data_IF_093653023555
#
_entry.id   IF_093653023555
#
_cell.length_a   1.000
_cell.length_b   1.000
_cell.length_c   1.000
_cell.angle_alpha   90.00
_cell.angle_beta   90.00
_cell.angle_gamma   90.00
#
_symmetry.space_group_name_H-M   'P 1'
#
loop_
_entity.id
_entity.type
_entity.pdbx_description
1 polymer ?
#
# COMPACT_ATOMS: atom_id res chain seq x y z
N UNK A 1 12.77 -2.13 -16.64
CA UNK A 1 12.81 -2.94 -17.49
C UNK A 1 11.76 -4.22 -16.23
N UNK A 2 11.84 -4.20 -14.89
CA UNK A 2 11.12 -5.08 -13.91
C UNK A 2 10.09 -5.05 -13.64
N UNK A 3 9.83 -3.16 -13.98
CA UNK A 3 8.25 -3.03 -14.06
C UNK A 3 7.33 -3.54 -14.80
N UNK A 4 7.83 -3.68 -15.97
CA UNK A 4 6.86 -4.34 -17.23
C UNK A 4 6.43 -5.99 -16.75
N UNK A 5 7.03 -7.03 -16.12
CA UNK A 5 6.90 -8.57 -15.49
C UNK A 5 5.87 -7.99 -14.41
N UNK A 6 5.62 -6.86 -13.89
CA UNK A 6 4.95 -6.67 -12.43
C UNK A 6 3.52 -6.56 -13.10
N UNK A 7 3.11 -6.16 -14.34
CA UNK A 7 2.20 -5.21 -15.04
C UNK A 7 1.05 -6.51 -16.24
N UNK A 8 0.45 -6.86 -15.26
CA UNK A 8 -1.03 -7.65 -16.06
C UNK A 8 -2.20 -6.78 -16.60
N UNK A 9 -1.76 -5.91 -17.72
CA UNK A 9 -3.22 -5.52 -17.79
C UNK A 9 -3.57 -5.94 -18.69
N UNK A 10 -5.04 -6.42 -18.48
CA UNK A 10 -5.63 -6.98 -19.47
C UNK A 10 -6.41 -5.57 -20.65
N UNK A 11 -7.66 -5.99 -21.62
CA UNK A 11 -7.86 -4.80 -21.89
C UNK A 11 -9.17 -4.26 -21.38
N UNK A 12 -9.11 -4.01 -20.23
CA UNK A 12 -9.79 -3.47 -19.46
C UNK A 12 -9.59 -1.54 -18.77
N UNK A 13 -10.34 -0.69 -18.44
CA UNK A 13 -10.36 0.50 -18.27
C UNK A 13 -9.24 0.61 -17.12
N UNK A 14 -8.98 -0.05 -16.30
CA UNK A 14 -8.07 -0.44 -15.18
C UNK A 14 -6.38 0.47 -15.50
N UNK A 15 -6.30 1.46 -14.92
CA UNK A 15 -5.19 2.24 -15.11
C UNK A 15 -4.18 2.77 -14.15
N UNK A 16 -2.58 2.03 -14.03
CA UNK A 16 -1.94 2.28 -13.41
C UNK A 16 -1.06 3.13 -13.59
N UNK A 17 -0.68 3.98 -12.55
CA UNK A 17 0.55 5.13 -12.84
C UNK A 17 1.75 4.94 -11.61
N UNK A 18 3.22 4.57 -11.93
CA UNK A 18 3.84 5.08 -11.11
C UNK A 18 4.47 6.20 -10.90
N UNK A 19 4.63 6.57 -9.67
CA UNK A 19 5.31 7.79 -9.50
C UNK A 19 5.70 8.02 -8.04
N UNK A 20 6.68 9.16 -7.78
CA UNK A 20 6.75 9.49 -6.56
C UNK A 20 5.76 10.61 -5.92
N UNK A 21 5.18 10.11 -4.86
CA UNK A 21 4.73 10.79 -3.62
C UNK A 21 5.33 11.96 -3.00
N UNK A 22 4.52 12.25 -2.24
CA UNK A 22 5.03 13.38 -1.43
C UNK A 22 6.15 12.96 -0.14
N UNK A 23 7.27 13.40 0.04
CA UNK A 23 8.45 13.15 0.53
C UNK A 23 9.39 12.74 -0.56
N UNK A 24 9.08 12.03 -2.18
CA UNK A 24 9.81 11.47 -2.54
C UNK A 24 9.55 9.88 -2.49
N UNK A 25 8.68 9.60 -1.83
CA UNK A 25 8.05 8.19 -1.27
C UNK A 25 7.35 7.39 -2.94
N UNK A 26 7.88 6.31 -3.33
CA UNK A 26 7.31 5.69 -4.06
C UNK A 26 5.68 5.15 -4.43
N UNK A 27 4.89 5.59 -4.64
CA UNK A 27 3.32 4.96 -5.16
C UNK A 27 2.76 4.86 -5.99
N UNK A 28 1.96 4.01 -5.94
CA UNK A 28 1.47 4.01 -7.39
C UNK A 28 -0.31 4.66 -7.73
N UNK A 29 -0.80 4.98 -8.58
CA UNK A 29 -2.09 5.86 -8.46
C UNK A 29 -2.53 5.08 -9.23
N UNK A 30 -4.16 4.38 -8.99
CA UNK A 30 -4.83 3.63 -9.30
C UNK A 30 -6.42 4.17 -10.24
N UNK A 31 -6.92 4.28 -11.11
CA UNK A 31 -7.84 4.59 -11.56
C UNK A 31 -8.42 3.20 -12.11
N UNK A 32 -9.88 3.29 -11.76
CA UNK A 32 -11.12 2.60 -12.41
C UNK A 32 -11.91 3.08 -13.05
N UNK A 33 -13.21 2.30 -13.66
CA UNK A 33 -14.49 2.80 -14.58
C UNK A 33 -15.17 3.54 -13.26
N UNK A 34 -14.73 3.23 -11.65
CA UNK A 34 -15.26 3.29 -10.54
C UNK A 34 -14.65 4.30 -9.46
N UNK A 35 -13.31 4.57 -9.39
CA UNK A 35 -12.41 5.05 -8.17
C UNK A 35 -11.26 5.28 -8.61
N UNK A 36 -10.70 5.90 -7.55
CA UNK A 36 -9.63 6.19 -7.57
C UNK A 36 -9.12 5.53 -6.63
N UNK A 37 -7.53 5.59 -6.64
CA UNK A 37 -6.69 4.72 -5.24
C UNK A 37 -5.29 5.25 -5.34
N UNK A 38 -4.76 5.42 -4.35
CA UNK A 38 -3.24 5.93 -3.70
C UNK A 38 -2.52 4.60 -3.04
N UNK A 39 -1.64 3.98 -3.35
CA UNK A 39 -1.16 3.11 -2.17
C UNK A 39 0.44 3.15 -2.47
N UNK A 40 0.81 3.66 -1.46
CA UNK A 40 2.69 3.64 -1.24
C UNK A 40 3.27 2.58 -0.77
N UNK A 41 4.66 2.30 -1.45
CA UNK A 41 5.44 0.99 -1.03
C UNK A 41 6.24 1.02 0.42
N UNK A 42 5.91 2.59 1.06
CA UNK A 42 6.05 2.43 2.34
C UNK A 42 5.10 2.30 3.05
N UNK A 43 5.12 0.87 3.86
CA UNK A 43 3.99 0.35 4.49
C UNK A 43 3.10 0.10 4.21
N UNK A 44 3.34 -0.37 2.64
CA UNK A 44 2.52 -0.62 1.90
C UNK A 44 0.49 -0.09 2.07
N UNK A 45 0.98 1.48 1.89
CA UNK A 45 -0.13 1.81 2.60
C UNK A 45 -1.30 2.39 2.05
N UNK A 46 -2.60 2.54 2.02
CA UNK A 46 -3.77 2.77 1.51
C UNK A 46 -3.76 3.89 1.30
N UNK A 47 -3.45 5.13 1.13
CA UNK A 47 -3.39 6.59 1.67
C UNK A 47 -5.13 7.59 0.66
N UNK A 48 -5.74 6.86 -0.07
CA UNK A 48 -6.68 7.11 -0.70
C UNK A 48 -7.51 6.43 -1.46
N UNK A 49 -8.95 6.19 -1.06
CA UNK A 49 -9.78 5.51 -2.33
C UNK A 49 -11.04 6.34 -2.07
N UNK A 50 -11.20 7.20 -3.51
CA UNK A 50 -12.79 7.68 -3.61
C UNK A 50 -13.69 6.59 -5.21
N UNK A 51 -14.79 6.65 -4.74
CA UNK A 51 -15.84 6.40 -5.69
C UNK A 51 -16.22 7.95 -6.45
N UNK A 52 -16.03 7.25 -7.91
CA UNK A 52 -16.34 9.00 -8.76
C UNK A 52 -17.69 9.23 -8.04
N UNK A 53 -17.90 10.55 -7.99
CA UNK A 53 -19.39 11.25 -7.59
C UNK A 53 -19.10 11.02 -6.43
N UNK A 54 -18.46 10.87 -5.40
CA UNK A 54 -18.47 10.72 -4.07
C UNK A 54 -17.24 10.93 -3.44
N UNK A 55 -17.11 11.82 -1.65
CA UNK A 55 -16.20 12.31 -1.37
C UNK A 55 -15.06 10.93 -1.30
N UNK A 56 -13.78 11.17 -0.23
CA UNK A 56 -13.20 10.51 -0.32
C UNK A 56 -13.19 9.70 1.09
N UNK A 57 -12.78 8.15 0.80
CA UNK A 57 -13.46 7.15 1.84
C UNK A 57 -12.68 7.46 3.18
N UNK A 58 -11.53 7.38 2.99
CA UNK A 58 -10.36 7.38 4.07
C UNK A 58 -9.83 8.90 4.44
N UNK A 59 -9.26 9.10 5.51
CA UNK A 59 -9.26 10.08 6.37
C UNK A 59 -7.37 10.29 6.34
N UNK A 60 -6.53 11.12 6.09
CA UNK A 60 -5.54 11.17 5.74
C UNK A 60 -5.06 12.24 6.52
N UNK A 61 -3.76 12.46 7.61
CA UNK A 61 -3.71 13.66 8.21
C UNK A 61 -3.07 14.71 7.37
N UNK A 62 -3.20 15.68 7.65
CA UNK A 62 -2.36 17.00 7.14
C UNK A 62 -0.81 16.79 8.11
N UNK A 63 -0.63 16.09 9.07
CA UNK A 63 0.61 16.45 9.74
C UNK A 63 1.40 14.95 9.56
N UNK A 64 0.82 13.73 8.52
CA UNK A 64 1.18 13.04 8.04
C UNK A 64 3.00 13.54 7.54
N UNK A 65 3.75 12.68 8.03
CA UNK A 65 5.07 12.99 7.34
C UNK A 65 5.33 11.89 6.54
N UNK A 66 5.86 12.24 5.42
CA UNK A 66 6.34 11.29 4.24
C UNK A 66 7.68 11.24 3.80
N UNK A 67 8.17 10.27 4.83
CA UNK A 67 9.65 10.29 4.96
C UNK A 67 9.99 8.70 5.16
N UNK A 68 11.12 8.38 5.50
CA UNK A 68 11.18 6.88 5.67
C UNK A 68 11.58 6.37 7.05
N UNK A 69 10.95 5.80 7.87
CA UNK A 69 11.02 5.45 9.26
C UNK A 69 10.52 6.18 9.97
N UNK A 70 9.51 6.88 9.36
CA UNK A 70 7.97 7.72 9.67
C UNK A 70 6.92 6.90 9.30
N UNK A 71 5.90 6.79 10.42
CA UNK A 71 4.30 6.01 9.29
C UNK A 71 3.29 6.93 9.10
N UNK A 72 2.94 7.05 8.29
CA UNK A 72 1.78 7.80 7.29
C UNK A 72 0.34 7.79 8.29
N UNK A 73 0.31 9.09 8.52
CA UNK A 73 -0.63 9.31 9.69
C UNK A 73 -2.39 9.22 8.94
N UNK A 74 -2.93 8.24 9.02
CA UNK A 74 -4.40 8.11 8.10
C UNK A 74 -4.21 6.95 6.95
N UNK A 75 -5.25 6.79 6.23
CA UNK A 75 -5.36 5.84 5.11
C UNK A 75 -5.60 3.89 5.51
N UNK A 76 -4.91 3.25 5.66
CA UNK A 76 -5.23 2.16 6.09
C UNK A 76 -3.85 1.38 6.43
N UNK A 77 -3.04 1.81 7.74
CA UNK A 77 -1.80 1.35 7.88
C UNK A 77 -1.57 -0.03 8.40
N UNK A 78 -0.79 -0.90 8.05
CA UNK A 78 -0.48 -2.32 8.68
C UNK A 78 -0.25 -2.34 9.49
N UNK A 79 -0.66 -3.08 10.97
CA UNK A 79 0.10 -3.44 12.12
C UNK A 79 0.75 -4.44 12.50
N UNK A 80 1.89 -4.56 12.17
CA UNK A 80 2.22 -5.67 11.93
C UNK A 80 4.46 -5.79 12.69
N UNK A 81 4.92 -6.54 13.52
CA UNK A 81 3.91 -8.23 14.11
C UNK A 81 3.31 -7.53 15.59
N UNK A 82 3.16 -6.13 15.87
CA UNK A 82 2.60 -6.05 17.42
C UNK A 82 1.91 -5.10 17.43
N UNK A 83 0.69 -5.08 17.77
CA UNK A 83 -0.25 -4.00 18.34
C UNK A 83 0.52 -3.26 19.96
N UNK A 84 0.18 -1.48 19.56
CA UNK A 84 0.56 -0.73 20.43
C UNK A 84 2.04 -0.69 20.88
N UNK A 85 2.59 -0.45 21.42
CA UNK A 85 3.92 0.17 22.27
C UNK A 85 4.41 -0.67 23.36
N UNK A 86 4.87 -2.23 23.22
CA UNK A 86 5.55 -2.94 24.44
C UNK A 86 6.85 -2.45 24.92
N UNK A 87 6.83 -2.74 26.40
CA UNK A 87 8.25 -2.11 27.13
C UNK A 87 9.51 -2.70 26.59
N UNK A 88 9.10 -3.99 26.14
CA UNK A 88 10.44 -4.52 25.72
C UNK A 88 11.01 -4.72 24.41
N UNK A 89 10.37 -3.38 23.50
CA UNK A 89 11.10 -3.59 22.03
C UNK A 89 10.59 -2.59 21.81
N UNK A 90 11.49 -1.39 20.96
CA UNK A 90 11.17 -0.39 19.96
C UNK A 90 9.97 -0.25 19.36
N UNK A 91 9.27 0.88 18.85
CA UNK A 91 8.60 1.14 17.49
C UNK A 91 6.99 1.12 18.40
N UNK A 92 5.92 1.43 17.85
CA UNK A 92 4.93 1.48 18.41
C UNK A 92 4.47 0.77 17.09
N UNK A 93 3.05 -0.45 17.17
CA UNK A 93 2.10 -0.79 16.11
C UNK A 93 3.14 -1.74 15.09
N UNK A 94 4.42 -1.99 15.57
CA UNK A 94 5.63 -2.87 15.01
C UNK A 94 6.36 -2.26 14.15
N UNK A 95 6.65 -2.62 12.74
CA UNK A 95 7.49 -2.00 12.19
C UNK A 95 7.17 -1.94 10.56
N UNK A 96 5.84 -3.15 10.10
CA UNK A 96 5.53 -3.08 9.04
C UNK A 96 4.73 -1.60 8.06
N UNK A 97 4.58 -1.08 8.72
CA UNK A 97 3.67 0.04 8.26
C UNK A 97 5.29 1.43 8.27
N UNK A 98 6.60 1.45 8.96
CA UNK A 98 8.17 2.12 8.73
C UNK A 98 9.27 1.68 7.33
N UNK A 99 8.36 0.68 6.51
CA UNK A 99 9.46 -0.25 5.90
C UNK A 99 8.63 -0.25 4.44
N UNK A 100 9.69 0.00 3.37
CA UNK A 100 9.35 0.03 2.12
C UNK A 100 9.34 -1.47 1.77
N UNK A 101 7.89 -1.92 1.19
CA UNK A 101 7.41 -3.20 0.49
C UNK A 101 7.76 -3.19 -0.84
N UNK A 102 7.94 -4.69 -0.84
CA UNK A 102 8.22 -4.54 -2.60
C UNK A 102 7.18 -4.55 -3.28
N UNK A 103 6.82 -4.73 -4.48
CA UNK A 103 5.28 -4.54 -5.59
C UNK A 103 5.65 -5.61 -6.57
N UNK A 104 4.96 -7.00 -5.89
CA UNK A 104 5.17 -7.93 -6.52
C UNK A 104 3.94 -8.09 -7.46
N UNK A 105 2.80 -7.88 -7.87
CA UNK A 105 2.30 -7.95 -9.14
C UNK A 105 1.30 -7.01 -9.05
N UNK A 106 1.15 -6.80 -10.10
CA UNK A 106 -0.24 -5.69 -10.40
C UNK A 106 -1.15 -6.72 -11.61
N UNK A 107 -2.45 -6.77 -11.52
CA UNK A 107 -3.34 -7.12 -12.39
C UNK A 107 -4.66 -6.82 -12.85
N UNK A 108 -4.45 -6.48 -13.97
CA UNK A 108 -5.64 -5.39 -13.75
C UNK A 108 -7.13 -6.30 -15.21
N UNK A 109 -7.54 -7.80 -14.31
CA UNK A 109 -8.95 -8.47 -15.42
C UNK A 109 -9.65 -7.19 -16.17
N UNK A 110 -10.46 -7.93 -17.55
CA UNK A 110 -10.99 -7.42 -18.47
C UNK A 110 -12.35 -6.46 -17.57
N UNK A 111 -13.01 -6.88 -16.33
CA UNK A 111 -13.94 -6.53 -15.56
C UNK A 111 -13.58 -4.94 -15.72
N UNK A 112 -11.97 -4.16 -15.25
CA UNK A 112 -11.64 -3.36 -15.14
C UNK A 112 -10.93 -2.84 -14.07
N UNK A 113 -11.04 -4.23 -13.09
CA UNK A 113 -10.60 -4.05 -11.45
C UNK A 113 -9.30 -4.03 -11.46
N UNK A 114 -8.24 -3.41 -10.24
CA UNK A 114 -7.04 -3.59 -9.99
C UNK A 114 -6.58 -4.26 -8.89
N UNK A 115 -5.90 -5.07 -9.13
CA UNK A 115 -5.72 -6.09 -7.67
C UNK A 115 -4.03 -5.70 -7.79
N UNK A 116 -3.53 -5.79 -6.85
CA UNK A 116 -1.84 -5.07 -5.90
C UNK A 116 -1.57 -6.39 -5.39
N UNK A 117 -0.80 -6.68 -5.44
CA UNK A 117 -0.03 -7.43 -4.38
C UNK A 117 1.58 -6.80 -3.29
N UNK A 118 1.77 -6.63 -2.80
CA UNK A 118 2.70 -6.71 -2.20
C UNK A 118 3.20 -7.29 -0.72
N UNK A 119 4.80 -7.08 -0.88
CA UNK A 119 5.38 -8.01 0.02
C UNK A 119 6.92 -7.77 0.51
N UNK A 120 6.73 -8.05 2.36
CA UNK A 120 7.76 -7.19 2.96
C UNK A 120 8.44 -8.13 3.78
N UNK A 121 9.81 -8.53 3.39
CA UNK A 121 10.68 -9.73 3.85
C UNK A 121 11.58 -8.83 5.06
N UNK A 122 11.29 -9.14 6.19
CA UNK A 122 12.50 -8.70 7.71
C UNK A 122 12.64 -9.56 8.38
N UNK A 123 13.86 -9.29 8.82
CA UNK A 123 14.27 -10.23 10.38
C UNK A 123 13.46 -9.84 11.48
N UNK A 124 12.65 -10.72 12.02
CA UNK A 124 12.28 -10.76 13.49
C UNK A 124 12.78 -11.55 14.60
N UNK A 125 13.32 -10.97 15.36
CA UNK A 125 13.89 -11.87 16.85
C UNK A 125 11.70 -12.77 17.30
N UNK A 126 10.87 -12.15 16.88
CA UNK A 126 9.67 -12.67 17.32
C UNK A 126 9.20 -14.57 16.91
N UNK A 127 9.77 -14.53 15.44
CA UNK A 127 10.06 -15.74 15.15
C UNK A 127 11.17 -16.30 14.89
N UNK A 128 12.19 -15.46 15.64
CA UNK A 128 13.47 -16.66 14.93
C UNK A 128 14.11 -16.53 13.67
N UNK A 129 14.14 -15.39 13.18
CA UNK A 129 14.44 -15.48 11.79
C UNK A 129 13.40 -14.36 10.86
N UNK A 130 13.94 -14.96 9.53
CA UNK A 130 12.92 -14.04 8.26
C UNK A 130 11.70 -14.13 8.42
N UNK A 131 10.92 -13.23 8.22
CA UNK A 131 9.51 -13.03 8.25
C UNK A 131 9.16 -12.79 6.81
N UNK A 132 8.25 -12.96 6.34
CA UNK A 132 7.60 -12.92 5.16
C UNK A 132 5.92 -12.12 5.28
N UNK A 133 5.83 -11.40 4.75
CA UNK A 133 4.15 -10.84 5.10
C UNK A 133 3.98 -10.35 3.33
N UNK A 134 2.74 -10.75 3.00
CA UNK A 134 2.02 -10.74 1.89
C UNK A 134 0.98 -10.18 1.87
N UNK A 135 0.38 -8.59 1.45
CA UNK A 135 -0.24 -7.80 1.71
C UNK A 135 -1.13 -7.94 -0.50
N UNK A 136 -2.61 -8.42 -0.48
CA UNK A 136 -3.02 -8.38 -1.59
C UNK A 136 -4.29 -7.15 -1.25
N UNK A 137 -4.63 -5.80 -2.35
CA UNK A 137 -5.48 -5.02 -2.60
C UNK A 137 -6.13 -4.99 -3.68
N UNK A 138 -7.76 -4.85 -3.78
CA UNK A 138 -8.17 -4.83 -4.62
C UNK A 138 -9.44 -3.69 -4.80
N UNK A 139 -8.95 -3.05 -5.86
CA UNK A 139 -9.54 -1.96 -6.28
C UNK A 139 -10.71 -1.68 -7.43
N UNK A 140 -11.81 -1.37 -7.05
CA UNK A 140 -12.97 -1.36 -8.08
C UNK A 140 -14.41 -0.42 -7.66
N UNK A 141 -15.25 -0.98 -7.87
CA UNK A 141 -16.34 0.17 -6.86
C UNK A 141 -16.27 0.35 -5.65
N UNK A 142 -15.57 -1.21 -5.08
CA UNK A 142 -15.43 -1.40 -3.60
C UNK A 142 -13.74 -1.14 -3.24
N UNK A 143 -13.26 -1.13 -2.11
CA UNK A 143 -11.47 -0.99 -1.53
C UNK A 143 -11.97 -2.27 -0.97
N UNK A 144 -10.56 -3.46 -1.08
CA UNK A 144 -10.84 -4.68 -0.24
C UNK A 144 -9.42 -5.52 -0.27
#
# INVERSE_FOLDING_TARGET
MAEKNLLNLESGSGRVTFLEGRGDLPMIEITTPWSTAEIYLHGAHVTHFKKHGEPPLLFLSQCSRFQKDAPIRGGIPIIFPWFGKPADRPGQHGFARVKAWELKEIHSPADGSVNVRLKLSAWSELADGKITVEYAVRINNELS
#
